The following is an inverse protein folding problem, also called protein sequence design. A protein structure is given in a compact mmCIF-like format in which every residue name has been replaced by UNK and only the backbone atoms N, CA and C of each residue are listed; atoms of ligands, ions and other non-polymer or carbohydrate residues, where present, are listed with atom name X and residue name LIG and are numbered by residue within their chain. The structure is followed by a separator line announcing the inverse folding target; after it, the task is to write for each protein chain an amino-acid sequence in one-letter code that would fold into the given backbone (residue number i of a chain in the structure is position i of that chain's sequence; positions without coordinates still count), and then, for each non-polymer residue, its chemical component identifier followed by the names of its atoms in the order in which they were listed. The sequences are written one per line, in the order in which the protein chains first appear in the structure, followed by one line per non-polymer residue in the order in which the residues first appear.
data_IF_536161697933
#
_entry.id   IF_536161697933
#
_cell.length_a   1.000
_cell.length_b   1.000
_cell.length_c   1.000
_cell.angle_alpha   90.00
_cell.angle_beta   90.00
_cell.angle_gamma   90.00
#
_symmetry.space_group_name_H-M   'P 1'
#
loop_
_entity.id
_entity.type
_entity.pdbx_description
1 polymer ?
#
# COMPACT_ATOMS: atom_id res chain seq x y z
N UNK A 1 -8.66 2.35 -19.21
CA UNK A 1 -7.70 2.68 -19.48
C UNK A 1 -6.91 1.01 -19.90
N UNK A 2 -5.70 1.76 -21.38
CA UNK A 2 -5.37 0.66 -22.05
C UNK A 2 -4.60 -0.54 -21.43
N UNK A 3 -4.07 -0.13 -20.55
CA UNK A 3 -3.61 -1.08 -19.21
C UNK A 3 -4.07 -1.45 -18.16
N UNK A 4 -3.74 -2.93 -17.98
CA UNK A 4 -4.77 -3.37 -17.11
C UNK A 4 -4.73 -3.37 -15.59
N UNK A 5 -5.78 -3.35 -14.71
CA UNK A 5 -5.31 -2.64 -13.22
C UNK A 5 -4.20 -4.15 -12.54
N UNK A 6 -3.92 -5.27 -13.57
CA UNK A 6 -3.13 -6.37 -12.71
C UNK A 6 -1.48 -5.44 -12.67
N UNK A 7 -1.40 -4.70 -13.97
CA UNK A 7 -0.33 -4.24 -14.43
C UNK A 7 0.00 -3.29 -13.52
N UNK A 8 -1.39 -1.93 -13.58
CA UNK A 8 -1.02 -1.00 -12.36
C UNK A 8 -0.61 -0.98 -11.26
N UNK A 9 -0.87 -2.72 -10.54
CA UNK A 9 -0.87 -3.43 -9.29
C UNK A 9 0.49 -3.40 -9.66
N UNK A 10 1.18 -4.37 -10.31
CA UNK A 10 2.35 -4.84 -10.05
C UNK A 10 3.35 -2.93 -9.94
N UNK A 11 3.27 -2.31 -11.09
CA UNK A 11 3.93 -1.08 -10.96
C UNK A 11 3.92 -0.37 -9.60
N UNK A 12 2.46 0.08 -8.71
CA UNK A 12 2.63 0.31 -7.78
C UNK A 12 3.10 -0.12 -6.80
N UNK A 13 2.91 -1.81 -5.94
CA UNK A 13 3.61 -2.01 -5.27
C UNK A 13 4.85 -2.26 -5.41
N UNK A 14 6.06 -2.06 -6.81
CA UNK A 14 7.18 -2.04 -6.97
C UNK A 14 7.56 -0.67 -6.15
N UNK A 15 6.73 0.14 -6.45
CA UNK A 15 7.45 1.79 -6.06
C UNK A 15 7.53 1.72 -4.70
N UNK A 16 6.02 0.81 -3.71
CA UNK A 16 6.24 0.52 -2.45
C UNK A 16 7.16 1.00 -1.95
N UNK A 17 7.60 -0.92 -2.57
CA UNK A 17 9.02 -1.31 -1.79
C UNK A 17 10.54 -0.07 -2.52
N UNK A 18 10.33 0.24 -3.27
CA UNK A 18 11.23 1.16 -3.71
C UNK A 18 11.31 3.10 -2.77
N UNK A 19 10.50 3.25 -1.91
CA UNK A 19 10.11 4.17 -1.02
C UNK A 19 9.71 4.86 -1.52
N UNK A 20 8.90 4.60 -2.93
CA UNK A 20 8.47 5.95 -3.57
C UNK A 20 6.75 5.85 -3.18
N UNK A 21 6.57 6.04 -1.83
CA UNK A 21 5.55 6.01 -1.38
C UNK A 21 4.10 6.94 -2.23
N UNK A 22 4.67 8.16 -2.43
CA UNK A 22 3.79 9.34 -2.77
C UNK A 22 3.57 8.68 -4.31
N UNK A 23 4.60 8.35 -4.89
CA UNK A 23 4.13 7.61 -6.62
C UNK A 23 2.80 6.30 -6.41
N UNK A 24 3.61 5.53 -5.36
CA UNK A 24 2.61 4.78 -5.40
C UNK A 24 0.81 5.10 -4.94
N UNK A 25 0.89 6.12 -4.31
CA UNK A 25 -0.31 6.18 -4.00
C UNK A 25 -1.42 7.11 -5.28
N UNK A 26 -0.38 7.77 -5.82
CA UNK A 26 -1.17 8.25 -7.55
C UNK A 26 -1.62 7.05 -8.39
N UNK A 27 -0.90 6.05 -8.39
CA UNK A 27 -1.13 4.67 -9.49
C UNK A 27 -2.60 3.82 -8.88
N UNK A 28 -2.71 4.10 -7.27
CA UNK A 28 -3.47 3.56 -6.71
C UNK A 28 -4.49 3.13 -7.08
N UNK A 29 -5.42 3.95 -7.52
CA UNK A 29 -6.77 4.58 -8.23
C UNK A 29 -6.95 3.33 -9.29
N UNK A 30 -5.92 3.64 -10.23
CA UNK A 30 -5.83 3.26 -11.73
C UNK A 30 -5.33 1.17 -11.29
N UNK A 31 -5.07 0.92 -9.79
CA UNK A 31 -4.33 -0.70 -9.77
C UNK A 31 -5.92 -1.00 -9.01
N UNK A 32 -6.89 -0.50 -8.93
CA UNK A 32 -7.96 -0.69 -7.61
C UNK A 32 -7.47 -0.80 -6.43
N UNK A 33 -6.62 -0.12 -5.86
CA UNK A 33 -5.76 -1.03 -4.50
C UNK A 33 -5.16 0.04 -3.93
N UNK A 34 -6.15 1.33 -3.27
CA UNK A 34 -6.50 2.40 -2.57
C UNK A 34 -6.08 2.07 -1.27
N UNK A 35 -6.90 1.47 -1.02
CA UNK A 35 -6.70 1.00 0.65
C UNK A 35 -5.57 0.44 1.15
N UNK A 36 -4.88 -0.76 0.07
CA UNK A 36 -3.59 -1.13 0.44
C UNK A 36 -2.47 0.07 0.69
N UNK A 37 -2.75 0.94 -0.49
CA UNK A 37 -1.27 1.94 -0.72
C UNK A 37 -1.95 2.96 0.24
N UNK A 38 -2.78 3.03 1.02
CA UNK A 38 -2.95 4.14 1.85
C UNK A 38 -2.55 3.81 3.46
N UNK A 39 -2.57 2.27 3.31
CA UNK A 39 -2.22 1.13 4.45
C UNK A 39 -0.64 1.25 4.66
N UNK A 40 -0.14 0.92 3.59
CA UNK A 40 1.18 0.93 3.34
C UNK A 40 2.11 2.04 3.52
N UNK A 41 1.52 3.23 3.14
CA UNK A 41 2.03 4.97 3.57
C UNK A 41 1.92 4.90 4.97
N UNK A 42 0.88 4.63 5.17
CA UNK A 42 0.68 4.67 7.46
C UNK A 42 1.61 3.67 7.91
N UNK A 43 1.77 2.56 7.75
CA UNK A 43 3.01 1.53 8.08
C UNK A 43 4.59 2.47 8.41
N UNK A 44 4.72 3.01 6.77
CA UNK A 44 6.21 3.62 6.23
C UNK A 44 6.47 4.88 7.19
N UNK A 45 5.32 5.40 7.54
CA UNK A 45 4.88 6.71 8.14
C UNK A 45 5.47 6.03 9.97
N UNK A 46 4.85 5.21 10.53
CA UNK A 46 5.07 4.82 11.81
C UNK A 46 6.13 4.33 12.18
N UNK A 47 6.72 3.74 10.83
CA UNK A 47 8.28 3.37 11.18
C UNK A 47 9.17 4.67 11.63
N UNK A 48 8.49 5.59 11.17
CA UNK A 48 9.31 6.95 11.18
C UNK A 48 9.09 7.44 12.29
N UNK A 49 7.67 6.93 12.87
CA UNK A 49 7.37 7.82 14.44
C UNK A 49 6.78 6.85 15.32
N UNK A 50 7.40 6.16 16.16
CA UNK A 50 6.81 4.87 16.67
C UNK A 50 5.27 4.62 16.82
N UNK A 51 4.75 3.67 15.93
CA UNK A 51 3.36 3.01 15.78
C UNK A 51 2.39 4.08 15.72
N UNK A 52 1.74 4.08 14.98
CA UNK A 52 0.35 4.77 14.05
C UNK A 52 -0.73 3.76 14.31
N UNK A 53 -1.48 4.54 15.27
CA UNK A 53 -2.91 3.31 16.02
C UNK A 53 -3.93 3.58 13.93
N UNK A 54 -3.43 4.69 13.61
CA UNK A 54 -4.41 4.92 11.85
C UNK A 54 -3.15 3.55 10.99
N UNK A 55 -2.38 3.19 10.83
CA UNK A 55 -1.88 2.05 10.09
C UNK A 55 -2.32 0.73 10.71
N UNK A 56 -2.24 0.24 11.78
CA UNK A 56 -3.10 -0.92 12.44
C UNK A 56 -4.84 -1.00 11.88
N UNK A 57 -5.50 0.29 11.90
CA UNK A 57 -6.83 0.02 11.67
C UNK A 57 -6.97 0.74 10.18
N UNK A 58 -6.18 1.20 9.21
CA UNK A 58 -5.88 0.80 7.96
C UNK A 58 -5.67 -0.52 7.36
N UNK A 59 -4.85 -1.21 7.36
CA UNK A 59 -4.29 -2.53 7.60
C UNK A 59 -5.50 -3.52 7.52
N UNK A 60 -6.16 -3.16 8.72
CA UNK A 60 -7.83 -4.20 9.42
C UNK A 60 -8.35 -3.86 8.21
N UNK A 61 -8.38 -2.54 7.38
CA UNK A 61 -9.70 -2.14 6.35
C UNK A 61 -9.17 -2.78 5.01
N UNK A 62 -7.83 -3.13 4.46
CA UNK A 62 -7.46 -3.53 3.39
C UNK A 62 -8.20 -4.60 3.02
N UNK A 63 -9.51 -5.04 1.93
CA UNK A 63 -10.03 -5.82 1.45
C UNK A 63 -9.23 -6.95 1.66
N UNK A 64 -9.78 -7.93 1.32
CA UNK A 64 -9.03 -9.49 0.84
C UNK A 64 -8.34 -9.25 -0.50
N UNK A 65 -9.23 -9.03 -1.18
CA UNK A 65 -8.30 -8.76 -2.90
C UNK A 65 -7.70 -7.98 -3.19
N UNK A 66 -6.68 -7.33 -2.05
CA UNK A 66 -6.09 -6.20 -1.96
C UNK A 66 -5.16 -6.92 -0.70
N UNK A 67 -4.99 -8.13 -0.39
CA UNK A 67 -3.80 -8.16 0.40
C UNK A 67 -2.90 -9.14 -0.65
N UNK A 68 -2.12 -8.59 -1.00
CA UNK A 68 -1.11 -9.24 -1.75
C UNK A 68 0.45 -9.20 -0.56
N UNK A 69 1.27 -9.77 -1.56
CA UNK A 69 2.41 -9.52 -0.81
C UNK A 69 3.39 -8.49 -0.17
N UNK A 70 3.04 -7.37 -0.76
CA UNK A 70 3.18 -5.86 -0.17
C UNK A 70 2.12 -5.61 1.22
N UNK A 71 0.76 -5.85 1.15
CA UNK A 71 0.22 -5.95 2.59
C UNK A 71 0.74 -6.84 3.89
N UNK A 72 1.25 -7.66 3.34
CA UNK A 72 1.87 -8.49 4.61
C UNK A 72 3.59 -8.18 4.89
N UNK A 73 4.14 -7.29 4.08
CA UNK A 73 5.39 -6.88 4.27
C UNK A 73 4.54 -5.27 4.90
N UNK A 74 3.63 -4.21 4.83
CA UNK A 74 3.50 -3.49 5.40
C UNK A 74 3.37 -3.99 7.00
N UNK A 75 2.18 -4.68 6.71
CA UNK A 75 1.56 -5.63 8.10
C UNK A 75 3.01 -5.94 9.35
N UNK A 76 3.89 -6.47 8.89
CA UNK A 76 5.18 -6.67 9.73
C UNK A 76 5.86 -5.34 10.03
N UNK A 77 6.08 -4.43 9.58
CA UNK A 77 7.09 -3.07 9.47
C UNK A 77 6.25 -2.27 10.51
N UNK A 78 4.86 -2.24 11.00
CA UNK A 78 3.78 -1.15 12.31
C UNK A 78 3.62 -2.19 13.37
#
# INVERSE_FOLDING_TARGET
TLIPAADHRFRMERMLYADRVNSALRVAGLAGARQLADAWAAADKGDKNAGDKNAARLLKAVPAAQRSAGYLFAQAQY
#
